data_IF_359235555567
#
_entry.id   IF_359235555567
#
_cell.length_a   1.000
_cell.length_b   1.000
_cell.length_c   1.000
_cell.angle_alpha   90.00
_cell.angle_beta   90.00
_cell.angle_gamma   90.00
#
_symmetry.space_group_name_H-M   'P 1'
#
loop_
_entity.id
_entity.type
_entity.pdbx_description
1 polymer ?
#
# COMPACT_ATOMS: atom_id res chain seq x y z
N UNK A 1 -12.03 -13.76 -2.89
CA UNK A 1 -10.97 -13.99 -2.16
C UNK A 1 -11.75 -13.45 -0.22
N UNK A 2 -10.51 -13.77 0.70
CA UNK A 2 -11.65 -12.97 1.91
C UNK A 2 -9.94 -12.20 2.58
N UNK A 3 -10.59 -11.55 3.16
CA UNK A 3 -9.70 -10.48 4.16
C UNK A 3 -9.48 -11.92 5.55
N UNK A 4 -8.14 -12.12 5.60
CA UNK A 4 -7.71 -13.37 6.40
C UNK A 4 -6.09 -12.96 7.37
N UNK A 5 -6.23 -13.41 8.69
CA UNK A 5 -4.75 -12.52 9.43
C UNK A 5 -3.58 -14.66 8.85
N UNK A 6 -4.11 -15.12 8.18
CA UNK A 6 -3.12 -16.09 7.03
C UNK A 6 -3.39 -16.14 5.93
N UNK A 7 -3.95 -15.12 5.61
CA UNK A 7 -3.65 -14.87 3.83
C UNK A 7 -2.54 -14.63 3.94
N UNK A 8 -1.59 -14.79 2.52
CA UNK A 8 0.06 -14.96 2.14
C UNK A 8 -0.59 -13.56 1.38
N UNK A 9 0.07 -12.27 1.32
CA UNK A 9 -0.11 -11.42 0.37
C UNK A 9 1.02 -11.59 -0.95
N UNK A 10 0.48 -10.66 -1.97
CA UNK A 10 0.79 -11.22 -3.17
C UNK A 10 1.18 -9.73 -3.88
N UNK A 11 2.15 -9.36 -4.42
CA UNK A 11 2.45 -8.28 -4.77
C UNK A 11 1.89 -8.30 -6.52
N UNK A 12 1.03 -7.86 -6.85
CA UNK A 12 0.61 -7.98 -8.68
C UNK A 12 0.54 -5.84 -9.22
N UNK A 13 0.97 -5.76 -9.89
CA UNK A 13 0.75 -4.92 -10.97
C UNK A 13 -0.87 -4.46 -11.23
N UNK A 14 -1.37 -3.40 -11.05
CA UNK A 14 -2.51 -3.09 -10.67
C UNK A 14 -3.52 -3.73 -12.04
N UNK A 15 -2.55 -3.27 -13.12
CA UNK A 15 -3.46 -4.35 -14.51
C UNK A 15 -3.72 -5.65 -14.31
N UNK A 16 -2.67 -6.40 -13.29
CA UNK A 16 -2.70 -7.87 -13.60
C UNK A 16 -3.66 -8.38 -12.25
N UNK A 17 -4.50 -7.34 -11.38
CA UNK A 17 -5.68 -7.83 -10.63
C UNK A 17 -6.75 -8.51 -11.05
N UNK A 18 -7.09 -9.43 -10.42
CA UNK A 18 -7.99 -10.76 -11.28
C UNK A 18 -9.53 -9.99 -10.24
N UNK A 19 -10.58 -9.93 -10.98
CA UNK A 19 -11.72 -9.60 -10.17
C UNK A 19 -12.81 -10.12 -8.83
N UNK A 20 -11.46 -11.32 -8.18
CA UNK A 20 -12.19 -11.85 -7.13
C UNK A 20 -10.94 -11.92 -6.17
N UNK A 21 -9.93 -10.31 -6.48
CA UNK A 21 -8.57 -10.01 -5.94
C UNK A 21 -9.45 -9.15 -5.13
N UNK A 22 -8.42 -8.73 -3.66
CA UNK A 22 -8.49 -7.92 -2.65
C UNK A 22 -7.43 -7.33 -2.93
N UNK A 23 -7.29 -5.62 -3.12
CA UNK A 23 -6.31 -4.81 -2.92
C UNK A 23 -6.50 -4.31 -1.93
N UNK A 24 -4.85 -5.00 -0.79
CA UNK A 24 -5.00 -4.69 0.14
C UNK A 24 -3.50 -4.07 0.92
N UNK A 25 -2.60 -3.55 0.30
CA UNK A 25 -1.59 -2.67 0.42
C UNK A 25 -0.97 -2.05 -0.93
N UNK A 26 -0.57 -0.49 -0.91
CA UNK A 26 0.27 -0.07 -2.50
C UNK A 26 1.51 -1.29 -2.80
N UNK A 27 1.76 -1.93 -3.76
CA UNK A 27 2.56 -2.16 -4.12
C UNK A 27 3.94 -1.51 -4.04
N UNK A 28 5.11 -1.85 -4.51
CA UNK A 28 6.49 -1.17 -4.56
C UNK A 28 6.36 -0.17 -5.61
N UNK A 29 5.86 0.08 -6.54
CA UNK A 29 6.16 0.53 -7.61
C UNK A 29 5.27 2.04 -7.13
N UNK A 30 4.34 2.22 -6.76
CA UNK A 30 3.34 2.97 -5.98
C UNK A 30 3.95 3.92 -4.84
N UNK A 31 4.70 2.85 -3.82
CA UNK A 31 4.94 3.36 -3.07
C UNK A 31 6.22 4.69 -3.10
N UNK A 32 7.11 4.44 -4.35
CA UNK A 32 8.36 4.91 -4.91
C UNK A 32 7.84 6.23 -5.43
N UNK A 33 6.64 6.03 -6.39
CA UNK A 33 5.96 7.66 -6.90
C UNK A 33 5.66 8.14 -5.91
N UNK A 34 5.12 7.54 -5.07
CA UNK A 34 4.61 8.61 -3.89
C UNK A 34 5.54 9.29 -3.00
N UNK A 35 6.25 8.52 -2.70
CA UNK A 35 7.71 8.86 -2.07
C UNK A 35 8.49 10.13 -2.52
N UNK A 36 8.13 9.76 -3.70
CA UNK A 36 9.10 11.02 -5.10
C UNK A 36 8.25 12.46 -4.66
N UNK A 37 6.61 12.37 -5.04
CA UNK A 37 6.13 12.99 -4.56
C UNK A 37 6.35 14.40 -3.37
N UNK A 38 5.96 12.97 -2.42
CA UNK A 38 5.89 13.43 -0.40
C UNK A 38 7.61 14.42 -0.52
N UNK A 39 8.83 13.55 -0.89
CA UNK A 39 9.90 14.31 -0.99
C UNK A 39 9.93 16.03 -1.42
N UNK A 40 8.99 15.97 -2.41
CA UNK A 40 9.37 17.38 -3.06
C UNK A 40 7.76 17.97 -2.68
N UNK A 41 7.52 17.58 -1.73
CA UNK A 41 6.18 18.20 -1.45
C UNK A 41 6.60 19.62 -0.38
N UNK A 42 6.23 20.88 -0.70
CA UNK A 42 6.59 22.09 0.22
C UNK A 42 6.01 22.10 1.71
N UNK A 43 4.86 21.33 1.99
CA UNK A 43 3.65 20.97 3.04
C UNK A 43 3.57 19.42 2.55
N UNK A 44 2.98 18.84 3.43
CA UNK A 44 2.11 17.60 3.68
C UNK A 44 0.92 17.77 4.21
N UNK A 45 -0.18 17.40 3.88
CA UNK A 45 -1.91 17.09 4.80
C UNK A 45 -1.80 15.66 4.79
N UNK A 46 -1.84 14.61 5.72
CA UNK A 46 -1.84 13.26 5.45
C UNK A 46 -3.23 12.42 6.36
N UNK A 47 -4.16 12.05 5.76
CA UNK A 47 -5.19 11.65 7.11
C UNK A 47 -5.96 10.55 5.87
N UNK A 48 -5.81 9.04 7.25
CA UNK A 48 -6.13 7.47 6.62
C UNK A 48 -4.88 7.36 6.14
N UNK A 49 -4.41 5.60 6.48
CA UNK A 49 -3.82 4.62 6.16
C UNK A 49 -4.03 4.10 4.64
N UNK A 50 -2.83 3.87 3.89
CA UNK A 50 -2.96 2.97 2.40
C UNK A 50 -3.49 1.77 2.31
N UNK A 51 -2.66 1.02 3.31
CA UNK A 51 -3.61 -0.42 3.33
C UNK A 51 -4.08 -0.68 4.65
N UNK A 52 -4.40 -2.42 4.54
CA UNK A 52 -4.81 -2.32 6.07
C UNK A 52 -3.65 -2.57 6.66
N UNK A 53 -3.57 -1.94 7.57
CA UNK A 53 -1.79 -2.02 8.07
C UNK A 53 -1.95 -2.89 9.46
N UNK A 54 -3.03 -3.21 9.95
CA UNK A 54 -3.87 -3.53 11.23
C UNK A 54 -3.28 -5.59 10.68
N UNK A 55 -3.58 -5.29 9.56
CA UNK A 55 -2.60 -7.02 9.48
C UNK A 55 -1.36 -7.01 8.52
N UNK A 56 0.01 -7.46 9.62
CA UNK A 56 1.22 -7.15 9.06
C UNK A 56 1.79 -7.41 7.58
N UNK A 57 1.04 -8.01 7.17
CA UNK A 57 1.02 -8.67 5.91
C UNK A 57 0.62 -7.22 4.85
N UNK A 58 -0.01 -6.35 5.23
CA UNK A 58 -0.09 -5.50 4.47
C UNK A 58 -0.16 -4.00 4.99
N UNK A 59 0.92 -3.98 5.84
CA UNK A 59 1.43 -2.64 6.39
C UNK A 59 2.62 -2.12 5.92
N UNK A 60 3.31 -2.78 5.09
CA UNK A 60 4.69 -2.13 4.44
C UNK A 60 4.63 -1.50 3.32
N UNK A 61 3.29 -0.86 3.11
CA UNK A 61 3.32 0.45 1.98
C UNK A 61 2.58 1.67 2.53
N UNK A 62 2.09 1.44 3.74
CA UNK A 62 1.81 2.56 4.47
C UNK A 62 3.24 2.92 5.77
N UNK A 63 3.82 1.98 6.37
CA UNK A 63 5.24 1.94 6.50
C UNK A 63 5.79 3.04 5.71
N UNK A 64 6.48 2.33 4.74
CA UNK A 64 7.46 2.61 3.94
C UNK A 64 6.97 4.75 3.36
N UNK A 65 5.31 4.58 3.65
CA UNK A 65 4.97 5.63 2.74
C UNK A 65 5.00 7.11 4.30
N UNK A 66 5.06 6.59 5.35
CA UNK A 66 4.93 7.60 6.79
C UNK A 66 6.49 7.54 7.03
N UNK A 67 7.14 6.97 6.32
CA UNK A 67 8.84 7.54 6.45
C UNK A 67 9.41 7.89 4.96
N UNK A 68 8.96 8.36 4.29
CA UNK A 68 9.35 9.13 3.11
C UNK A 68 9.47 10.65 3.61
#
# INVERSE_FOLDING_TARGET
KELSASAAAQTKAAKDVADDDLILDFGPDSVRALTAILNSAGTVVWNGPIGVFEHPQFAAGTEAVARA
#
